data_IF_413766634713
#
_entry.id   IF_413766634713
#
_cell.length_a   1.000
_cell.length_b   1.000
_cell.length_c   1.000
_cell.angle_alpha   90.00
_cell.angle_beta   90.00
_cell.angle_gamma   90.00
#
_symmetry.space_group_name_H-M   'P 1'
#
loop_
_entity.id
_entity.type
_entity.pdbx_description
1 polymer ?
#
# COMPACT_ATOMS: atom_id res chain seq x y z
N UNK A 1 -23.12 7.56 -5.51
CA UNK A 1 -23.31 8.90 -6.15
C UNK A 1 -23.40 10.02 -5.88
N UNK A 2 -22.54 11.13 -6.51
CA UNK A 2 -22.59 12.14 -6.13
C UNK A 2 -23.91 13.23 -7.17
N UNK A 3 -24.78 13.59 -6.53
CA UNK A 3 -25.80 14.02 -7.79
C UNK A 3 -26.79 15.03 -7.11
N UNK A 4 -26.97 15.97 -7.87
CA UNK A 4 -28.07 17.07 -7.54
C UNK A 4 -29.71 16.30 -7.43
N UNK A 5 -30.57 17.25 -6.80
CA UNK A 5 -31.95 16.70 -6.95
C UNK A 5 -32.72 16.12 -8.31
N UNK A 6 -32.24 16.68 -9.30
CA UNK A 6 -32.39 16.77 -10.22
C UNK A 6 -32.07 15.04 -11.18
N UNK A 7 -30.84 15.16 -11.16
CA UNK A 7 -30.34 13.59 -11.37
C UNK A 7 -30.90 12.56 -10.31
N UNK A 8 -30.91 12.75 -9.44
CA UNK A 8 -31.70 11.82 -8.50
C UNK A 8 -33.24 10.97 -8.90
N UNK A 9 -33.52 12.06 -9.23
CA UNK A 9 -35.05 11.65 -9.93
C UNK A 9 -35.34 10.93 -11.17
N UNK A 10 -34.11 11.04 -12.32
CA UNK A 10 -33.69 10.41 -13.05
C UNK A 10 -33.03 8.79 -13.23
N UNK A 11 -32.11 9.14 -12.17
CA UNK A 11 -31.18 7.85 -11.92
C UNK A 11 -32.08 7.29 -10.91
N UNK A 12 -33.20 5.65 -11.40
CA UNK A 12 -33.48 4.83 -10.59
C UNK A 12 -32.90 3.66 -9.61
N UNK A 13 -31.18 3.52 -9.89
CA UNK A 13 -30.58 2.60 -9.20
C UNK A 13 -30.84 2.55 -7.51
N UNK A 14 -30.98 3.50 -6.50
CA UNK A 14 -31.69 3.30 -5.44
C UNK A 14 -33.22 2.77 -5.29
N UNK A 15 -33.95 2.67 -6.51
CA UNK A 15 -35.49 1.95 -5.78
C UNK A 15 -35.33 0.28 -6.72
N UNK A 16 -33.99 -0.27 -6.31
CA UNK A 16 -33.77 -1.83 -6.29
C UNK A 16 -32.44 -1.49 -5.88
N UNK A 17 -32.14 -3.22 -5.00
CA UNK A 17 -30.90 -3.10 -3.82
C UNK A 17 -29.94 -3.58 -4.84
N UNK A 18 -29.53 -2.47 -5.62
CA UNK A 18 -27.62 -2.59 -6.38
C UNK A 18 -26.33 -1.95 -5.82
N UNK A 19 -26.68 -2.12 -4.80
CA UNK A 19 -25.67 -1.32 -3.80
C UNK A 19 -25.27 -0.22 -4.57
N UNK A 20 -26.40 0.82 -4.89
CA UNK A 20 -25.82 2.46 -5.16
C UNK A 20 -26.65 3.26 -4.09
N UNK A 21 -25.56 4.13 -3.44
CA UNK A 21 -26.28 5.22 -2.30
C UNK A 21 -25.84 6.81 -3.16
N UNK A 22 -26.66 7.62 -2.97
CA UNK A 22 -26.76 8.65 -3.25
C UNK A 22 -25.84 9.78 -2.22
N UNK A 23 -24.94 10.43 -2.51
CA UNK A 23 -24.02 11.00 -1.19
C UNK A 23 -23.97 12.37 -1.55
N UNK A 24 -24.23 13.16 -0.50
CA UNK A 24 -23.75 15.13 -1.08
C UNK A 24 -22.31 14.97 -0.98
N UNK A 25 -21.41 14.01 -0.88
CA UNK A 25 -20.02 14.20 -1.53
C UNK A 25 -19.20 12.31 -1.89
N UNK A 26 -18.86 12.47 -2.87
CA UNK A 26 -18.37 10.78 -3.01
C UNK A 26 -16.73 11.11 -2.71
N UNK A 27 -16.33 11.88 -2.14
CA UNK A 27 -14.72 12.03 -1.32
C UNK A 27 -14.52 11.08 -0.69
N UNK A 28 -15.22 10.97 0.60
CA UNK A 28 -14.93 10.19 1.92
C UNK A 28 -14.71 8.84 1.28
N UNK A 29 -16.20 8.58 0.54
CA UNK A 29 -16.13 7.04 -0.12
C UNK A 29 -15.02 6.71 -1.06
N UNK A 30 -14.21 7.79 -1.78
CA UNK A 30 -13.09 7.25 -2.32
C UNK A 30 -11.26 7.53 -1.64
N UNK A 31 -11.78 8.44 -0.66
CA UNK A 31 -10.63 8.35 0.34
C UNK A 31 -10.68 6.92 1.58
N UNK A 32 -11.79 6.30 1.88
CA UNK A 32 -12.00 5.14 2.14
C UNK A 32 -11.54 4.06 1.21
N UNK A 33 -11.93 3.98 -0.04
CA UNK A 33 -11.51 2.66 -1.03
C UNK A 33 -9.81 2.89 -1.35
N UNK A 34 -9.58 4.10 -1.61
CA UNK A 34 -8.01 4.64 -1.89
C UNK A 34 -7.10 4.15 -0.52
N UNK A 35 -7.27 4.25 0.83
CA UNK A 35 -6.73 3.88 1.97
C UNK A 35 -6.65 2.50 1.93
N UNK A 36 -7.78 2.02 1.79
CA UNK A 36 -8.41 1.08 2.61
C UNK A 36 -8.19 -0.56 1.48
N UNK A 37 -8.94 -0.26 0.04
CA UNK A 37 -8.47 -1.30 -1.00
C UNK A 37 -7.10 -1.31 -1.74
N UNK A 38 -6.56 -0.09 -1.92
CA UNK A 38 -5.60 0.52 -2.69
C UNK A 38 -4.51 -0.02 -1.77
N UNK A 39 -4.41 0.66 -0.78
CA UNK A 39 -3.37 1.04 0.57
C UNK A 39 -2.99 -0.67 0.35
N UNK A 40 -3.66 -1.57 1.01
CA UNK A 40 -3.61 -2.41 1.48
C UNK A 40 -2.57 -3.26 0.23
N UNK A 41 -3.43 -3.46 -0.96
CA UNK A 41 -2.75 -3.83 -1.78
C UNK A 41 -1.10 -3.64 -2.04
N UNK A 42 -1.33 -2.20 -1.95
CA UNK A 42 0.26 -1.88 -2.24
C UNK A 42 1.16 -1.75 -1.14
N UNK A 43 0.65 -1.88 0.22
CA UNK A 43 1.34 -2.23 1.40
C UNK A 43 1.75 -3.98 1.30
N UNK A 44 0.79 -4.41 0.45
CA UNK A 44 1.16 -5.96 0.63
C UNK A 44 1.98 -6.78 -0.43
N UNK A 45 1.73 -6.10 -1.71
CA UNK A 45 2.14 -6.92 -2.75
C UNK A 45 3.56 -7.09 -3.00
N UNK A 46 4.75 -5.91 -2.91
CA UNK A 46 5.87 -6.14 -2.77
C UNK A 46 6.94 -6.75 -1.70
N UNK A 47 6.51 -7.04 -0.96
CA UNK A 47 6.32 -7.36 0.55
C UNK A 47 5.93 -9.08 0.39
N UNK A 48 4.58 -8.95 -0.43
CA UNK A 48 4.53 -10.61 -0.47
C UNK A 48 4.88 -11.10 -1.71
N UNK A 49 5.62 -10.81 -2.69
CA UNK A 49 6.40 -10.69 -3.69
C UNK A 49 7.75 -11.82 -2.94
N UNK A 50 8.69 -10.98 -2.61
CA UNK A 50 9.87 -11.31 -1.81
C UNK A 50 9.49 -12.08 -0.86
N UNK A 51 8.39 -12.47 0.17
CA UNK A 51 8.32 -13.65 0.39
C UNK A 51 7.63 -15.06 -0.16
N UNK A 52 7.95 -14.97 -1.50
CA UNK A 52 7.55 -15.85 -2.91
C UNK A 52 6.68 -16.03 -3.05
N UNK A 53 5.16 -15.53 -2.82
CA UNK A 53 3.86 -15.61 -3.26
C UNK A 53 3.69 -14.87 -4.33
N UNK A 54 2.69 -15.59 -5.31
CA UNK A 54 3.11 -15.35 -6.72
C UNK A 54 1.34 -14.87 -6.88
N UNK A 55 0.48 -15.23 -5.89
CA UNK A 55 -0.95 -14.55 -6.06
C UNK A 55 -1.62 -14.02 -5.04
N UNK A 56 -2.22 -13.04 -4.91
CA UNK A 56 -3.23 -12.28 -4.05
C UNK A 56 -3.81 -13.24 -3.18
N UNK A 57 -4.53 -14.53 -3.59
CA UNK A 57 -5.01 -14.84 -2.93
C UNK A 57 -4.17 -16.07 -1.84
N UNK A 58 -2.83 -16.62 -2.31
CA UNK A 58 -2.33 -17.12 -1.86
C UNK A 58 -1.57 -16.73 -0.23
N UNK A 59 -1.35 -15.24 -0.98
CA UNK A 59 -0.37 -14.58 0.06
C UNK A 59 -1.76 -13.86 1.54
N UNK A 60 -3.22 -13.62 1.24
CA UNK A 60 -3.96 -13.70 2.28
C UNK A 60 -4.54 -15.30 2.89
N UNK A 61 -4.24 -16.06 2.35
CA UNK A 61 -4.29 -17.89 2.94
C UNK A 61 -3.59 -18.08 4.09
N UNK A 62 -2.34 -17.46 3.68
CA UNK A 62 -0.86 -17.57 4.55
C UNK A 62 -1.07 -16.84 5.55
N UNK A 63 -1.47 -17.78 7.25
CA UNK A 63 -1.87 -16.88 8.44
C UNK A 63 -0.96 -15.94 9.28
N UNK A 64 0.42 -16.60 8.55
CA UNK A 64 1.59 -15.22 8.95
C UNK A 64 1.26 -13.75 8.20
N UNK A 65 1.12 -14.12 6.43
CA UNK A 65 0.81 -12.87 5.97
C UNK A 65 -0.22 -12.08 6.19
N UNK A 66 -1.66 -13.11 6.22
CA UNK A 66 -2.90 -12.66 6.66
C UNK A 66 -2.18 -11.90 8.14
N UNK A 67 -1.57 -11.99 8.96
CA UNK A 67 -1.65 -11.44 10.25
C UNK A 67 -1.04 -10.13 9.91
N UNK A 68 0.07 -10.24 9.30
CA UNK A 68 0.79 -8.65 8.91
C UNK A 68 -0.50 -7.86 7.96
N UNK A 69 -1.09 -8.54 7.42
CA UNK A 69 -1.63 -7.44 6.71
C UNK A 69 -3.02 -6.76 7.75
N UNK A 70 -3.70 -7.96 8.33
CA UNK A 70 -4.79 -7.38 9.19
C UNK A 70 -4.09 -6.38 10.22
N UNK A 71 -2.50 -6.45 10.79
CA UNK A 71 -2.55 -5.60 11.40
C UNK A 71 -2.21 -4.18 10.84
N UNK A 72 -1.56 -3.90 9.55
CA UNK A 72 -1.47 -2.88 8.90
C UNK A 72 -2.28 -2.13 8.77
N UNK A 73 -3.45 -3.03 8.40
CA UNK A 73 -4.61 -2.26 8.48
C UNK A 73 -5.40 -1.87 9.44
N UNK A 74 -5.43 -2.31 10.38
CA UNK A 74 -6.13 -2.42 11.55
C UNK A 74 -5.90 -1.36 12.74
N UNK A 75 -4.29 -1.43 12.91
CA UNK A 75 -3.49 -0.64 13.71
C UNK A 75 -2.88 0.50 13.39
N UNK A 76 -2.69 0.63 11.40
CA UNK A 76 -1.91 1.65 11.10
C UNK A 76 -3.15 2.77 9.78
N UNK A 77 -3.68 2.14 9.19
CA UNK A 77 -4.26 2.48 8.23
C UNK A 77 -6.02 3.12 8.55
N UNK A 78 -6.73 2.05 9.37
CA UNK A 78 -8.08 2.38 9.44
C UNK A 78 -7.55 3.66 10.59
N UNK A 79 -7.01 3.64 11.55
CA UNK A 79 -6.24 4.78 12.30
C UNK A 79 -6.63 6.26 11.92
N UNK A 80 -6.05 6.09 10.69
CA UNK A 80 -5.88 7.73 9.84
C UNK A 80 -7.39 8.37 9.12
N UNK A 81 -8.65 7.16 8.98
CA UNK A 81 -9.35 7.78 8.22
C UNK A 81 -10.35 8.24 9.51
N UNK A 82 -11.19 9.64 9.17
CA UNK A 82 -12.10 10.17 9.81
C UNK A 82 -13.27 9.56 9.55
N UNK A 83 -13.98 8.43 9.63
CA UNK A 83 -15.21 8.03 9.29
C UNK A 83 -15.83 6.90 10.88
N UNK A 84 -17.44 6.49 10.44
CA UNK A 84 -17.50 5.90 11.52
C UNK A 84 -16.66 4.48 11.54
N UNK A 85 -16.59 3.99 12.75
CA UNK A 85 -15.55 2.74 12.78
C UNK A 85 -16.18 1.53 12.48
N UNK A 86 -17.60 1.17 12.76
CA UNK A 86 -18.55 0.58 11.97
C UNK A 86 -18.57 0.33 10.81
N UNK A 87 -18.99 1.58 10.26
CA UNK A 87 -18.63 1.34 8.50
C UNK A 87 -17.23 0.86 8.18
N UNK A 88 -16.10 1.74 8.76
CA UNK A 88 -14.38 1.17 8.05
C UNK A 88 -14.40 0.25 8.65
N UNK A 89 -14.64 -0.63 9.48
CA UNK A 89 -14.36 -2.56 9.65
C UNK A 89 -14.92 -3.39 8.70
N UNK A 90 -16.50 -2.75 8.46
CA UNK A 90 -17.14 -3.39 7.34
C UNK A 90 -16.74 -3.50 6.14
N UNK A 91 -16.13 -2.06 5.87
CA UNK A 91 -15.80 -2.33 4.34
C UNK A 91 -14.19 -3.05 4.39
N UNK A 92 -13.56 -2.82 5.64
CA UNK A 92 -12.29 -3.39 5.72
C UNK A 92 -12.13 -5.12 5.47
N UNK A 93 -13.21 -5.47 6.08
CA UNK A 93 -13.41 -7.19 5.63
C UNK A 93 -13.79 -7.40 4.60
N UNK A 94 -15.13 -6.39 3.95
CA UNK A 94 -15.08 -6.64 2.49
C UNK A 94 -14.03 -7.46 1.47
N UNK A 95 -13.14 -6.05 1.81
CA UNK A 95 -11.67 -5.75 0.98
C UNK A 95 -10.82 -7.13 1.24
N UNK A 96 -10.80 -7.26 2.50
CA UNK A 96 -9.93 -9.18 2.59
C UNK A 96 -10.77 -10.25 1.86
N UNK A 97 -12.38 -10.08 2.01
CA UNK A 97 -12.78 -10.95 1.02
C UNK A 97 -13.09 -11.45 -0.41
N UNK A 98 -12.76 -9.87 -0.90
CA UNK A 98 -12.40 -9.69 -2.30
C UNK A 98 -10.65 -10.18 -2.73
N UNK A 99 -10.06 -9.83 -1.64
CA UNK A 99 -8.64 -10.54 -2.04
C UNK A 99 -8.67 -12.07 -2.16
N UNK A 100 -9.34 -12.75 -1.43
CA UNK A 100 -9.39 -13.91 -1.47
C UNK A 100 -10.52 -14.49 -2.14
N UNK A 101 -10.75 -13.83 -3.23
CA UNK A 101 -11.54 -14.61 -4.41
C UNK A 101 -11.21 -15.17 -4.97
N UNK A 102 -11.82 -16.70 -5.35
CA UNK A 102 -11.35 -17.81 -5.83
C UNK A 102 -11.61 -17.97 -7.51
N UNK A 103 -12.07 -17.19 -7.88
CA UNK A 103 -12.29 -16.96 -9.26
C UNK A 103 -11.27 -16.00 -10.21
N UNK A 104 -10.33 -15.87 -9.12
CA UNK A 104 -9.11 -14.64 -10.13
C UNK A 104 -8.15 -14.80 -9.57
N UNK A 105 -6.99 -15.01 -10.09
CA UNK A 105 -5.68 -15.38 -9.71
C UNK A 105 -5.02 -14.23 -10.07
N UNK A 106 -5.21 -13.01 -9.44
CA UNK A 106 -4.37 -12.17 -9.41
C UNK A 106 -2.66 -11.68 -9.24
N UNK A 107 -2.10 -11.52 -10.08
CA UNK A 107 -0.39 -11.82 -10.10
C UNK A 107 -0.54 -10.59 -9.38
N UNK A 108 0.60 -10.96 -8.48
CA UNK A 108 1.37 -9.95 -7.44
C UNK A 108 2.27 -8.59 -8.78
N UNK A 109 2.54 -9.32 -9.26
CA UNK A 109 3.61 -8.67 -10.76
C UNK A 109 2.59 -7.97 -11.54
N UNK A 110 1.53 -7.80 -11.81
CA UNK A 110 1.14 -7.21 -12.62
C UNK A 110 0.15 -5.86 -11.48
N UNK A 111 0.14 -6.08 -10.07
CA UNK A 111 -0.08 -5.37 -9.18
C UNK A 111 1.44 -4.15 -9.12
N UNK A 112 2.38 -4.81 -9.22
CA UNK A 112 3.35 -4.28 -8.51
C UNK A 112 3.89 -3.02 -10.09
N UNK A 113 3.16 -3.35 -11.24
CA UNK A 113 3.74 -1.71 -11.77
C UNK A 113 3.66 -0.57 -11.28
N UNK A 114 4.50 0.69 -11.72
CA UNK A 114 4.57 1.85 -10.99
C UNK A 114 4.63 1.73 -9.62
N UNK A 115 4.92 1.14 -8.86
CA UNK A 115 4.66 1.07 -7.15
C UNK A 115 5.47 1.93 -6.62
N UNK A 116 6.40 2.90 -7.14
CA UNK A 116 6.65 4.29 -6.28
C UNK A 116 5.40 5.43 -6.36
N UNK A 117 4.84 5.42 -7.87
CA UNK A 117 3.65 6.61 -7.36
C UNK A 117 2.73 6.02 -6.84
N UNK A 118 2.21 4.55 -7.10
CA UNK A 118 1.03 3.99 -6.14
C UNK A 118 1.03 3.93 -4.33
N UNK A 119 2.56 3.63 -3.89
CA UNK A 119 2.44 4.18 -2.65
C UNK A 119 2.65 5.19 -2.21
N UNK A 120 2.92 6.65 -2.91
CA UNK A 120 2.63 8.23 -2.57
C UNK A 120 1.35 8.24 -2.93
N UNK A 121 0.57 7.56 -3.40
CA UNK A 121 -1.03 7.68 -3.88
C UNK A 121 -1.80 7.11 -2.61
N UNK A 122 -1.38 6.26 -2.12
CA UNK A 122 -2.37 5.38 -1.40
C UNK A 122 -1.49 4.94 -0.25
N UNK A 123 -0.40 4.94 0.17
CA UNK A 123 -0.12 4.52 1.45
C UNK A 123 0.65 5.54 2.20
N UNK A 124 1.60 6.27 1.65
CA UNK A 124 2.08 7.64 2.30
C UNK A 124 1.41 8.57 3.12
N UNK A 125 -0.30 8.82 2.12
CA UNK A 125 -1.00 9.70 3.06
C UNK A 125 -1.60 9.02 4.70
N UNK A 126 -1.50 7.92 4.44
CA UNK A 126 -1.80 7.13 5.77
C UNK A 126 -0.68 6.82 6.99
N UNK A 127 1.00 6.80 6.20
CA UNK A 127 1.89 6.79 6.78
C UNK A 127 1.89 8.31 7.66
N UNK A 128 2.20 9.17 6.92
CA UNK A 128 1.93 10.52 7.46
C UNK A 128 1.22 11.47 8.53
N UNK A 129 -0.26 10.33 8.15
CA UNK A 129 -1.50 11.06 8.87
C UNK A 129 -1.72 10.10 10.13
N UNK A 130 -0.90 8.72 10.02
CA UNK A 130 -0.43 7.58 11.40
C UNK A 130 0.75 8.72 12.13
N UNK A 131 1.72 9.15 11.44
CA UNK A 131 3.16 9.88 12.00
C UNK A 131 2.30 10.92 12.64
N UNK A 132 1.39 11.75 12.18
CA UNK A 132 1.27 12.69 12.76
C UNK A 132 0.39 12.67 14.26
N UNK A 133 -0.59 11.73 14.22
CA UNK A 133 -1.32 11.28 14.87
C UNK A 133 -0.48 10.85 16.02
N UNK A 134 0.40 10.10 15.78
CA UNK A 134 1.33 9.32 17.04
C UNK A 134 2.76 9.80 17.37
N UNK A 135 3.27 10.85 16.67
CA UNK A 135 4.15 10.85 17.10
C UNK A 135 5.47 9.95 16.68
N UNK A 136 5.19 9.10 15.69
CA UNK A 136 5.98 8.01 15.32
C UNK A 136 5.85 7.04 14.07
N UNK A 137 6.67 6.79 13.60
CA UNK A 137 7.04 6.12 12.49
C UNK A 137 5.89 4.67 12.45
N UNK A 138 4.57 5.09 11.68
CA UNK A 138 3.97 3.41 11.61
C UNK A 138 4.72 1.76 11.49
N UNK A 139 4.98 0.85 12.30
CA UNK A 139 5.91 -0.45 11.53
C UNK A 139 5.80 -0.88 10.64
N UNK A 140 4.68 -1.59 10.46
CA UNK A 140 4.01 -2.07 9.36
C UNK A 140 3.74 -1.46 7.58
N UNK A 141 3.48 -0.23 7.86
CA UNK A 141 3.77 0.60 6.88
C UNK A 141 5.41 0.83 6.38
N UNK A 142 5.99 1.09 7.62
CA UNK A 142 7.51 1.25 6.98
C UNK A 142 8.05 0.19 6.80
N UNK A 143 7.88 -1.95 6.98
CA UNK A 143 8.40 -2.98 6.36
C UNK A 143 7.57 -2.73 4.96
N UNK A 144 6.69 -2.14 4.25
CA UNK A 144 5.89 -2.00 3.12
C UNK A 144 6.80 -1.35 2.49
N UNK A 145 7.49 -0.05 3.22
CA UNK A 145 8.24 0.53 2.93
C UNK A 145 9.33 0.51 2.19
N UNK A 146 10.16 -0.41 2.89
CA UNK A 146 11.77 -1.38 3.19
C UNK A 146 11.54 -2.05 2.28
N UNK A 147 9.93 -3.00 1.75
CA UNK A 147 10.27 -3.89 1.12
C UNK A 147 9.58 -2.99 -0.53
N UNK A 148 9.42 -2.34 -0.74
CA UNK A 148 9.45 -1.38 -1.91
C UNK A 148 11.01 -1.01 -2.06
N UNK A 149 11.50 -0.41 -1.53
CA UNK A 149 13.42 -0.03 -1.53
C UNK A 149 13.49 -1.51 -2.49
N UNK A 150 13.75 -2.83 -1.52
CA UNK A 150 14.64 -3.71 -1.98
C UNK A 150 13.67 -4.63 -2.82
N UNK A 151 12.65 -4.27 -3.75
CA UNK A 151 12.51 -5.27 -4.68
C UNK A 151 12.84 -3.92 -5.96
N UNK A 152 12.97 -2.76 -5.83
CA UNK A 152 13.58 -1.93 -6.87
C UNK A 152 15.05 -2.31 -6.61
N UNK A 153 15.41 -2.32 -5.46
CA UNK A 153 17.33 -2.54 -5.51
C UNK A 153 17.59 -3.60 -6.51
N UNK A 154 18.80 -3.10 -7.26
CA UNK A 154 19.65 -3.83 -8.22
C UNK A 154 18.57 -4.86 -9.03
N UNK A 155 17.83 -4.37 -9.45
CA UNK A 155 16.65 -4.66 -10.31
C UNK A 155 16.86 -5.24 -11.62
N UNK A 156 17.82 -5.00 -12.36
CA UNK A 156 18.72 -5.36 -13.63
C UNK A 156 18.91 -6.56 -13.08
N UNK A 157 19.16 -7.46 -12.24
CA UNK A 157 20.31 -8.03 -12.07
C UNK A 157 18.79 -9.43 -11.33
N UNK A 158 17.74 -9.26 -11.19
CA UNK A 158 16.19 -9.91 -10.58
C UNK A 158 16.07 -10.78 -11.55
N UNK A 159 15.18 -11.82 -11.51
CA UNK A 159 14.41 -13.10 -12.56
C UNK A 159 12.85 -12.61 -12.46
N UNK A 160 12.63 -11.43 -12.22
CA UNK A 160 11.70 -10.50 -12.80
C UNK A 160 11.47 -9.13 -13.64
N UNK A 161 10.75 -8.72 -14.20
CA UNK A 161 10.76 -7.42 -14.92
C UNK A 161 10.48 -6.44 -13.43
N UNK A 162 10.87 -5.66 -13.13
CA UNK A 162 10.36 -4.13 -12.64
C UNK A 162 9.81 -3.18 -13.59
N UNK A 163 8.62 -2.85 -13.80
CA UNK A 163 8.60 -1.78 -14.24
C UNK A 163 7.60 -0.79 -14.06
N UNK A 164 8.12 0.93 -13.95
CA UNK A 164 8.02 2.17 -13.42
C UNK A 164 8.38 2.99 -14.60
N UNK A 165 8.21 4.12 -14.62
CA UNK A 165 8.30 5.34 -15.61
C UNK A 165 10.01 5.53 -15.31
N UNK A 166 10.48 6.10 -16.11
CA UNK A 166 12.07 6.01 -16.93
C UNK A 166 12.68 6.71 -15.54
N UNK A 167 12.42 7.74 -15.01
CA UNK A 167 13.16 8.45 -14.24
C UNK A 167 13.42 7.82 -12.50
N UNK A 168 12.26 6.75 -12.15
CA UNK A 168 12.54 6.23 -11.42
C UNK A 168 13.60 4.64 -11.37
N UNK A 169 13.06 4.20 -12.63
CA UNK A 169 14.30 3.02 -12.90
C UNK A 169 15.82 4.28 -13.13
N UNK A 170 15.76 5.12 -13.54
CA UNK A 170 16.99 5.71 -13.65
C UNK A 170 18.02 6.09 -12.51
N UNK A 171 16.79 6.05 -11.37
CA UNK A 171 17.17 6.64 -9.44
C UNK A 171 17.53 5.23 -9.34
N UNK A 172 17.50 4.15 -9.87
CA UNK A 172 17.56 2.69 -8.84
C UNK A 172 18.63 1.68 -9.67
N UNK A 173 19.00 2.27 -10.88
CA UNK A 173 20.21 1.98 -11.63
C UNK A 173 21.96 2.55 -10.88
N UNK A 174 21.21 3.90 -10.26
CA UNK A 174 22.43 4.93 -9.58
C UNK A 174 23.17 3.96 -8.83
N UNK A 175 23.98 4.47 -8.31
CA UNK A 175 24.79 3.66 -7.27
C UNK A 175 24.64 4.68 -5.96
N UNK A 176 23.76 3.82 -4.63
CA UNK A 176 23.73 4.38 -3.68
C UNK A 176 24.66 4.59 -2.53
N UNK A 177 25.15 5.10 -1.54
CA UNK A 177 26.26 4.96 -0.66
C UNK A 177 24.72 4.76 0.44
N UNK A 178 24.19 5.03 0.44
CA UNK A 178 22.57 4.54 1.29
C UNK A 178 21.31 4.42 0.53
N UNK A 179 21.18 3.68 -0.04
CA UNK A 179 19.36 3.88 -0.53
C UNK A 179 18.72 4.34 0.24
N UNK A 180 18.42 3.72 1.47
CA UNK A 180 17.36 3.68 2.35
C UNK A 180 17.22 5.34 2.72
N UNK A 181 18.08 5.80 2.56
CA UNK A 181 17.78 7.71 2.67
C UNK A 181 18.07 8.04 1.58
N UNK A 182 18.34 8.01 0.72
CA UNK A 182 18.68 8.29 -0.36
C UNK A 182 17.27 8.82 -1.42
N UNK A 183 16.25 7.05 -1.02
CA UNK A 183 14.76 7.03 -1.67
C UNK A 183 13.97 8.07 -0.51
N UNK A 184 14.73 7.96 0.82
CA UNK A 184 13.22 8.75 1.63
C UNK A 184 13.15 10.48 1.72
N UNK A 185 14.51 10.77 1.08
CA UNK A 185 15.20 12.27 0.67
C UNK A 185 15.02 12.32 -0.69
N UNK A 186 14.08 11.72 -1.51
CA UNK A 186 13.72 12.38 -2.37
C UNK A 186 12.23 12.73 -2.82
N UNK A 187 12.45 14.18 -2.64
CA UNK A 187 11.07 15.56 -2.94
C UNK A 187 10.26 14.42 -4.60
N UNK A 188 11.03 14.22 -5.59
CA UNK A 188 10.10 14.26 -6.43
C UNK A 188 9.12 13.01 -6.27
N UNK A 189 9.91 11.94 -5.75
CA UNK A 189 8.73 11.00 -5.22
C UNK A 189 7.62 10.72 -4.46
N UNK A 190 8.06 11.64 -3.49
CA UNK A 190 7.18 11.75 -2.44
C UNK A 190 6.26 13.30 -2.30
N UNK A 191 7.15 13.78 -3.06
CA UNK A 191 6.49 15.43 -2.58
C UNK A 191 7.04 16.51 -1.63
N UNK A 192 7.70 15.39 -0.65
CA UNK A 192 8.83 16.24 0.16
C UNK A 192 10.01 15.16 0.63
N UNK A 193 10.79 15.69 1.21
CA UNK A 193 12.11 15.21 2.02
C UNK A 193 11.06 14.44 3.01
N UNK A 194 11.36 13.14 3.21
CA UNK A 194 10.99 12.23 4.36
C UNK A 194 11.63 12.02 5.48
N UNK A 195 13.54 12.05 4.86
CA UNK A 195 14.17 12.02 6.16
C UNK A 195 14.29 13.52 7.29
N UNK A 196 13.62 14.51 7.37
CA UNK A 196 13.14 15.71 8.06
C UNK A 196 12.23 14.83 9.13
N UNK A 197 11.26 14.20 9.33
CA UNK A 197 10.87 13.40 9.96
C UNK A 197 11.66 12.52 11.22
N UNK A 198 11.44 12.55 12.67
CA UNK A 198 11.87 11.49 13.75
C UNK A 198 11.89 10.40 13.37
N UNK A 199 12.82 9.38 13.25
CA UNK A 199 12.38 7.90 13.44
C UNK A 199 11.84 7.45 11.87
N UNK A 200 11.62 8.18 10.84
CA UNK A 200 11.31 7.46 9.46
C UNK A 200 12.33 6.78 9.26
N UNK A 201 13.65 7.62 8.64
CA UNK A 201 14.45 6.49 8.29
C UNK A 201 15.21 5.34 9.18
N UNK A 202 15.37 5.17 10.75
CA UNK A 202 15.72 4.53 11.29
C UNK A 202 14.76 3.13 11.39
N UNK A 203 13.46 3.30 11.62
CA UNK A 203 12.17 2.59 11.28
C UNK A 203 11.77 1.69 9.85
N UNK A 204 12.63 2.45 8.75
CA UNK A 204 12.74 1.96 7.44
C UNK A 204 14.24 1.14 7.25
N UNK A 205 15.05 1.60 7.74
CA UNK A 205 16.07 1.01 7.64
C UNK A 205 16.44 -0.19 8.74
N UNK A 206 15.71 0.16 9.42
CA UNK A 206 15.59 -1.18 10.78
C UNK A 206 14.95 -2.37 9.71
N UNK A 207 14.19 -2.23 8.88
CA UNK A 207 13.12 -3.25 8.39
C UNK A 207 13.67 -3.73 6.97
N UNK A 208 14.73 -2.62 6.13
CA UNK A 208 15.05 -2.79 4.75
C UNK A 208 16.37 -3.82 5.34
N UNK A 209 17.05 -3.93 6.30
CA UNK A 209 18.33 -4.39 6.56
C UNK A 209 17.92 -5.73 7.14
N UNK A 210 16.71 -5.75 8.05
CA UNK A 210 16.13 -7.42 7.65
C UNK A 210 15.83 -8.13 6.97
N UNK A 211 15.10 -7.75 5.65
CA UNK A 211 14.98 -7.91 4.67
C UNK A 211 15.91 -8.76 4.20
N UNK A 212 16.93 -7.83 3.87
CA UNK A 212 18.16 -8.32 3.30
C UNK A 212 18.76 -9.21 4.08
N UNK A 213 18.46 -9.41 5.27
CA UNK A 213 19.29 -10.48 6.27
C UNK A 213 18.80 -11.96 5.54
N UNK A 214 17.47 -11.71 5.79
CA UNK A 214 16.51 -13.13 5.96
C UNK A 214 16.24 -13.76 4.20
N UNK A 215 16.53 -13.06 3.53
CA UNK A 215 16.37 -13.07 1.84
C UNK A 215 17.30 -13.80 1.67
N UNK A 216 19.20 -12.95 2.16
CA UNK A 216 20.13 -13.88 2.35
C UNK A 216 20.20 -15.55 2.69
N UNK A 217 19.17 -16.15 3.47
CA UNK A 217 19.07 -16.82 3.97
C UNK A 217 18.24 -18.07 3.33
N UNK A 218 17.14 -17.43 2.38
CA UNK A 218 16.79 -18.45 1.58
C UNK A 218 17.43 -19.13 0.08
N UNK A 219 18.26 -18.06 0.30
CA UNK A 219 19.08 -18.76 -1.18
C UNK A 219 20.64 -19.28 -0.98
N UNK A 220 20.77 -20.02 0.25
CA UNK A 220 21.51 -20.85 0.91
C UNK A 220 20.89 -22.09 0.65
#
# INVERSE_FOLDING_TARGET
IEADEKARKVIPFTKVDMGAQFAASVLPFRKRKVKILNGVHTMSVLAGYNAGFKIVRDMVNDETFKAYILKGLNEEILETIDLDKEQLTSFAQSVIERFNNPFIDHKLLDISLNSVAKFKARCLCSYLDYYNKFGKAPKVLSFAFAGLINFYEDFENKDYPVNDIENVLEFFKAKHKDIVFDVLANSEFWGEDLTKYDNIYDTVNHWYTNIKKYLSLIHI
#
